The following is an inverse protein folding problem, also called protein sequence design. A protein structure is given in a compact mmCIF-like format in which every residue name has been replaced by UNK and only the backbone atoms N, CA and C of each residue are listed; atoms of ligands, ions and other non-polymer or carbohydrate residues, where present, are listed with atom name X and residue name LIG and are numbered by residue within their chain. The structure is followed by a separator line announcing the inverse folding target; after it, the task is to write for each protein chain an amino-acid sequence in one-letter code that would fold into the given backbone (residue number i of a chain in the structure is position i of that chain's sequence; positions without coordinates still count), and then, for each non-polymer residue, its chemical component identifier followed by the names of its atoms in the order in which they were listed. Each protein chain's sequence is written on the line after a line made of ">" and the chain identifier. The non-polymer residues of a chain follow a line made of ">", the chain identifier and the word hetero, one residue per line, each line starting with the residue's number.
data_IF_372215211789
#
_entry.id   IF_372215211789
#
_cell.length_a   1.000
_cell.length_b   1.000
_cell.length_c   1.000
_cell.angle_alpha   90.00
_cell.angle_beta   90.00
_cell.angle_gamma   90.00
#
_symmetry.space_group_name_H-M   'P 1'
#
loop_
_entity.id
_entity.type
_entity.pdbx_description
1 polymer ?
#
# COMPACT_ATOMS: atom_id res chain seq x y z
N UNK A 1 21.74 -13.33 -6.88
CA UNK A 1 21.94 -12.09 -6.68
C UNK A 1 20.94 -10.71 -7.17
N UNK A 2 19.93 -10.20 -6.94
CA UNK A 2 19.21 -9.58 -7.15
C UNK A 2 19.67 -8.23 -7.10
N UNK A 3 20.25 -7.32 -7.67
CA UNK A 3 20.31 -6.20 -7.74
C UNK A 3 19.57 -5.11 -7.93
N UNK A 4 18.73 -5.87 -6.26
CA UNK A 4 17.79 -4.45 -6.15
C UNK A 4 18.31 -3.26 -6.27
N UNK A 5 18.58 -2.43 -7.58
CA UNK A 5 18.78 -1.20 -7.83
C UNK A 5 17.35 -0.26 -7.46
N UNK A 6 17.50 0.53 -6.51
CA UNK A 6 16.34 1.70 -6.39
C UNK A 6 16.16 2.56 -7.63
N UNK A 7 14.80 3.18 -7.61
CA UNK A 7 14.77 4.14 -8.92
C UNK A 7 15.85 4.79 -9.01
N UNK A 8 16.42 4.69 -10.03
CA UNK A 8 17.44 5.61 -10.69
C UNK A 8 16.46 7.22 -10.31
N UNK A 9 17.77 7.91 -10.27
CA UNK A 9 17.43 9.39 -10.45
C UNK A 9 16.47 9.97 -11.56
N UNK A 10 16.55 9.59 -12.75
CA UNK A 10 15.55 10.00 -14.04
C UNK A 10 14.59 9.88 -13.78
N UNK A 11 13.94 8.62 -13.07
CA UNK A 11 12.50 7.98 -12.81
C UNK A 11 12.28 9.17 -11.57
N UNK A 12 12.77 8.84 -10.59
CA UNK A 12 12.97 9.89 -9.57
C UNK A 12 12.27 11.69 -9.70
N UNK A 13 12.98 11.99 -10.29
CA UNK A 13 12.61 13.48 -11.43
C UNK A 13 11.40 13.45 -11.97
N UNK A 14 11.36 12.39 -12.81
CA UNK A 14 9.81 12.67 -13.41
C UNK A 14 8.77 12.26 -12.83
N UNK A 15 8.78 11.39 -11.57
CA UNK A 15 7.65 11.38 -10.74
C UNK A 15 7.25 12.90 -9.92
N UNK A 16 8.53 13.45 -9.60
CA UNK A 16 8.38 14.64 -7.94
C UNK A 16 7.85 15.77 -9.77
N UNK A 17 8.26 15.78 -11.11
CA UNK A 17 7.70 16.62 -11.41
C UNK A 17 6.18 16.62 -11.95
N UNK A 18 5.67 15.16 -12.39
CA UNK A 18 4.27 14.66 -11.99
C UNK A 18 3.46 15.56 -10.91
N UNK A 19 3.88 15.12 -10.18
CA UNK A 19 3.23 15.77 -8.62
C UNK A 19 2.92 17.20 -8.26
N UNK A 20 4.16 17.41 -8.87
CA UNK A 20 4.72 19.18 -8.93
C UNK A 20 3.51 19.76 -9.92
N UNK A 21 3.29 19.47 -10.95
CA UNK A 21 2.35 19.64 -11.97
C UNK A 21 0.81 19.65 -11.94
N UNK A 22 0.74 18.42 -11.09
CA UNK A 22 -0.28 17.85 -10.88
C UNK A 22 -1.15 19.46 -9.62
N UNK A 23 -0.15 19.63 -8.74
CA UNK A 23 -0.75 20.31 -7.61
C UNK A 23 -0.82 21.88 -7.96
N UNK A 24 0.28 22.30 -9.26
CA UNK A 24 0.18 23.88 -9.62
C UNK A 24 -1.10 23.65 -10.43
N UNK A 25 -1.29 22.92 -11.50
CA UNK A 25 -2.65 23.06 -11.88
C UNK A 25 -3.65 23.04 -10.76
N UNK A 26 -3.95 22.18 -10.18
CA UNK A 26 -4.87 22.00 -8.93
C UNK A 26 -5.36 23.27 -8.40
N UNK A 27 -4.53 23.64 -7.92
CA UNK A 27 -4.04 25.03 -7.22
C UNK A 27 -3.60 26.32 -7.60
N UNK A 28 -4.30 26.42 -9.11
CA UNK A 28 -4.11 27.20 -9.86
C UNK A 28 -4.23 28.80 -9.47
N UNK A 29 -5.63 28.81 -9.09
CA UNK A 29 -6.28 30.17 -8.51
C UNK A 29 -5.85 30.52 -6.96
N UNK A 30 -5.85 29.58 -5.86
CA UNK A 30 -5.07 29.75 -4.82
C UNK A 30 -4.02 29.79 -4.65
N UNK A 31 -3.01 29.51 -5.55
CA UNK A 31 -1.72 28.93 -5.05
C UNK A 31 -1.43 29.85 -4.01
N UNK A 32 -0.59 29.01 -2.85
CA UNK A 32 0.44 29.70 -1.88
C UNK A 32 1.34 28.29 -1.65
N UNK A 33 2.75 28.86 -0.84
CA UNK A 33 3.64 28.01 -0.71
C UNK A 33 3.14 27.05 0.52
N UNK A 34 2.14 27.20 0.75
CA UNK A 34 1.80 26.56 2.57
C UNK A 34 0.42 25.52 1.82
N UNK A 35 -0.04 25.86 0.83
CA UNK A 35 -1.11 25.51 0.25
C UNK A 35 0.03 24.06 -0.74
N UNK A 36 0.88 24.18 -1.62
CA UNK A 36 1.70 23.61 -2.23
C UNK A 36 2.42 22.50 -1.36
N UNK A 37 2.93 23.26 -0.18
CA UNK A 37 3.58 22.21 1.11
C UNK A 37 2.50 20.85 1.17
N UNK A 38 1.36 21.70 1.61
CA UNK A 38 0.19 20.41 2.27
C UNK A 38 0.09 19.40 0.98
N UNK A 39 -0.60 19.81 -0.04
CA UNK A 39 -1.15 19.46 -1.57
C UNK A 39 0.29 18.35 -1.31
N UNK A 40 1.21 18.55 -1.73
CA UNK A 40 2.98 18.23 -1.59
C UNK A 40 2.63 16.85 -0.81
N UNK A 41 3.02 16.81 0.58
CA UNK A 41 2.73 16.06 2.04
C UNK A 41 1.53 15.41 1.85
N UNK A 42 0.54 15.67 0.80
CA UNK A 42 -0.49 14.81 1.16
C UNK A 42 -0.44 13.34 -0.67
N UNK A 43 -0.70 14.62 -1.94
CA UNK A 43 -0.39 14.03 -2.72
C UNK A 43 0.49 12.81 -3.00
N UNK A 44 2.08 13.36 -2.63
CA UNK A 44 3.42 11.96 -2.91
C UNK A 44 3.22 10.94 -2.20
N UNK A 45 1.80 10.45 -1.27
CA UNK A 45 2.19 9.45 -0.41
C UNK A 45 1.94 8.56 -0.85
N UNK A 46 2.65 7.05 -0.69
CA UNK A 46 2.20 6.12 -1.60
C UNK A 46 1.34 5.11 -0.72
N UNK A 47 0.32 4.85 -0.79
CA UNK A 47 -0.63 4.40 -0.06
C UNK A 47 0.05 2.36 -0.11
N UNK A 48 0.77 1.98 -0.95
CA UNK A 48 1.77 0.74 -0.51
C UNK A 48 2.25 0.99 0.95
N UNK A 49 2.99 1.47 0.69
CA UNK A 49 4.09 1.92 2.04
C UNK A 49 3.23 2.01 3.26
N UNK A 50 2.82 3.51 2.83
CA UNK A 50 1.35 4.09 4.09
C UNK A 50 1.09 2.99 5.05
N UNK A 51 0.25 1.79 4.24
CA UNK A 51 -0.17 0.49 4.92
C UNK A 51 0.27 -0.32 5.32
N UNK A 52 1.68 -0.67 4.68
CA UNK A 52 2.94 -1.84 5.20
C UNK A 52 3.13 -1.86 6.61
N UNK A 53 3.53 -0.70 7.22
CA UNK A 53 3.89 -0.88 8.62
C UNK A 53 2.58 -1.39 9.72
N UNK A 54 1.26 -0.95 9.21
CA UNK A 54 0.70 -1.74 10.32
C UNK A 54 0.15 -3.30 9.72
N UNK A 55 -0.05 -3.25 8.40
CA UNK A 55 0.14 -4.99 8.11
C UNK A 55 1.35 -5.88 9.00
N UNK A 56 2.43 -5.46 8.98
CA UNK A 56 3.63 -6.09 9.51
C UNK A 56 3.27 -6.21 11.50
N UNK A 57 2.73 -5.04 11.86
CA UNK A 57 1.91 -5.26 12.85
C UNK A 57 0.65 -6.42 13.30
N UNK A 58 -0.19 -6.34 12.21
CA UNK A 58 -0.71 -7.14 12.12
C UNK A 58 -0.35 -8.97 12.05
N UNK A 59 0.45 -8.81 11.14
CA UNK A 59 1.58 -10.19 11.11
C UNK A 59 2.40 -10.78 12.87
N UNK A 60 2.89 -9.82 13.22
CA UNK A 60 3.38 -9.90 14.03
C UNK A 60 2.11 -10.49 15.63
N UNK A 61 0.74 -9.93 15.49
CA UNK A 61 -0.04 -10.34 16.32
C UNK A 61 -0.60 -11.82 15.79
N UNK A 62 -0.54 -12.31 14.20
CA UNK A 62 -1.68 -12.95 14.14
C UNK A 62 -0.37 -14.30 14.38
N UNK A 63 0.81 -14.10 14.02
CA UNK A 63 1.79 -15.32 14.88
C UNK A 63 1.81 -15.77 15.80
N UNK A 64 2.14 -14.15 16.70
CA UNK A 64 1.38 -14.26 18.44
C UNK A 64 0.65 -15.13 18.76
N UNK A 65 -0.45 -15.02 18.38
CA UNK A 65 -2.26 -15.63 18.48
C UNK A 65 -1.92 -17.23 18.04
N UNK A 66 -1.86 -17.44 17.18
CA UNK A 66 -1.59 -18.69 16.12
C UNK A 66 -0.58 -20.12 17.10
N UNK A 67 0.23 -19.26 17.91
CA UNK A 67 1.31 -19.98 18.51
C UNK A 67 2.58 -20.44 18.00
N UNK A 68 2.64 -19.24 17.30
CA UNK A 68 4.21 -19.31 16.47
C UNK A 68 4.92 -17.69 16.55
N UNK A 69 5.37 -17.43 17.89
CA UNK A 69 5.57 -16.13 18.36
C UNK A 69 7.04 -15.66 17.77
N UNK A 70 7.95 -16.58 17.66
CA UNK A 70 9.17 -15.94 16.94
C UNK A 70 9.41 -16.05 15.58
N UNK A 71 8.07 -16.35 14.89
CA UNK A 71 7.70 -15.95 13.41
C UNK A 71 7.25 -14.86 13.25
N UNK A 72 6.52 -14.37 14.58
CA UNK A 72 6.23 -12.69 14.94
C UNK A 72 7.44 -12.16 14.72
N UNK A 73 8.10 -12.48 15.94
CA UNK A 73 9.59 -11.70 15.95
C UNK A 73 10.39 -11.42 14.90
N UNK A 74 10.25 -12.51 14.18
CA UNK A 74 11.18 -12.28 13.06
C UNK A 74 10.55 -11.14 11.61
N UNK A 75 8.88 -11.62 11.48
CA UNK A 75 8.54 -10.02 10.91
C UNK A 75 9.00 -8.96 11.53
N UNK A 76 8.72 -8.62 12.56
CA UNK A 76 8.84 -7.57 13.49
C UNK A 76 9.93 -7.13 12.99
N UNK A 77 11.24 -7.62 13.65
CA UNK A 77 12.57 -7.75 13.78
C UNK A 77 13.38 -7.91 12.99
N UNK A 78 13.08 -8.68 12.23
CA UNK A 78 14.20 -9.68 10.85
C UNK A 78 13.80 -8.98 9.73
N UNK A 79 12.96 -8.30 9.39
CA UNK A 79 12.38 -8.22 8.10
C UNK A 79 12.36 -6.47 7.07
N UNK A 80 12.78 -5.34 8.35
CA UNK A 80 12.60 -3.86 7.78
C UNK A 80 13.25 -4.17 6.24
N UNK A 81 13.33 -4.29 5.50
CA UNK A 81 14.16 -4.45 4.49
C UNK A 81 13.33 -5.19 3.22
N UNK A 82 12.46 -6.11 3.90
CA UNK A 82 11.89 -7.56 3.00
C UNK A 82 10.40 -6.85 2.88
N UNK A 83 10.38 -6.45 1.71
CA UNK A 83 8.70 -5.67 1.48
C UNK A 83 7.48 -7.08 1.64
N UNK A 84 6.36 -6.64 2.77
CA UNK A 84 5.89 -7.89 3.47
C UNK A 84 5.24 -8.70 2.75
N UNK A 85 4.59 -7.95 1.41
CA UNK A 85 3.89 -8.78 0.53
C UNK A 85 4.73 -10.21 -0.05
N UNK A 86 5.79 -9.63 -0.38
CA UNK A 86 6.89 -11.18 -0.86
C UNK A 86 6.85 -12.17 0.44
N UNK A 87 6.52 -11.59 2.17
CA UNK A 87 6.34 -12.46 3.02
C UNK A 87 5.04 -13.54 2.76
N UNK A 88 4.36 -12.73 2.58
CA UNK A 88 3.01 -13.48 2.38
C UNK A 88 3.26 -14.41 1.17
N UNK A 89 3.73 -13.77 0.10
CA UNK A 89 3.66 -15.17 -0.88
C UNK A 89 4.77 -16.11 -0.64
N UNK A 90 5.40 -16.24 0.11
CA UNK A 90 6.03 -16.85 0.45
C UNK A 90 5.20 -17.95 1.29
N UNK A 91 4.25 -17.42 2.06
CA UNK A 91 3.42 -18.29 3.00
C UNK A 91 2.42 -18.90 2.12
N UNK A 92 2.25 -18.06 1.15
CA UNK A 92 0.82 -19.04 0.33
C UNK A 92 1.77 -20.08 0.06
N UNK A 93 2.79 -20.32 -0.39
CA UNK A 93 3.22 -21.59 -1.25
C UNK A 93 3.91 -22.58 0.35
N UNK A 94 4.28 -21.85 1.13
CA UNK A 94 4.69 -23.06 2.47
C UNK A 94 4.18 -23.58 3.76
N UNK A 95 3.11 -22.22 3.98
CA UNK A 95 1.94 -22.68 4.53
C UNK A 95 0.64 -23.44 4.26
N UNK A 96 0.34 -24.31 5.15
CA UNK A 96 -1.18 -24.70 4.91
C UNK A 96 -2.43 -24.36 4.95
N UNK A 97 -3.17 -24.52 3.99
CA UNK A 97 -3.90 -23.95 2.88
C UNK A 97 -4.84 -23.09 4.50
N UNK A 98 -5.15 -23.88 5.03
CA UNK A 98 -6.35 -23.48 6.12
C UNK A 98 -5.49 -22.33 7.03
N UNK A 99 -4.47 -22.06 7.24
CA UNK A 99 -3.70 -21.46 7.92
C UNK A 99 -3.26 -20.46 7.07
N UNK A 100 -3.25 -20.38 6.22
CA UNK A 100 -3.05 -19.31 5.09
C UNK A 100 -4.18 -18.20 4.72
N UNK A 101 -5.45 -19.27 4.61
CA UNK A 101 -6.44 -18.65 4.82
C UNK A 101 -6.92 -17.47 5.49
N UNK A 102 -6.55 -18.50 6.83
CA UNK A 102 -7.25 -17.73 8.42
C UNK A 102 -6.01 -16.30 7.99
N UNK A 103 -5.12 -16.17 7.46
CA UNK A 103 -4.08 -14.84 7.67
C UNK A 103 -4.63 -13.84 6.67
N UNK A 104 -4.77 -14.17 5.70
CA UNK A 104 -5.22 -13.51 5.00
C UNK A 104 -7.17 -12.77 4.90
N UNK A 105 -7.83 -13.74 5.09
CA UNK A 105 -9.02 -13.82 5.77
C UNK A 105 -9.02 -12.44 7.01
N UNK A 106 -8.32 -12.63 8.17
CA UNK A 106 -8.11 -11.88 9.41
C UNK A 106 -7.82 -10.45 8.89
N UNK A 107 -6.78 -10.43 7.93
CA UNK A 107 -6.33 -9.11 7.49
C UNK A 107 -7.11 -7.98 6.93
N UNK A 108 -8.41 -8.12 6.48
CA UNK A 108 -9.26 -7.54 6.21
C UNK A 108 -10.14 -7.11 7.33
N UNK A 109 -9.88 -7.38 8.82
CA UNK A 109 -10.58 -7.25 9.95
C UNK A 109 -10.17 -6.66 11.00
N UNK A 110 -8.56 -6.66 10.72
CA UNK A 110 -7.60 -6.60 11.62
C UNK A 110 -6.17 -5.57 11.25
N UNK A 111 -6.39 -5.30 10.30
CA UNK A 111 -4.72 -4.81 9.63
C UNK A 111 -5.02 -3.84 8.44
N UNK A 112 -4.19 -2.56 8.06
CA UNK A 112 -4.58 -1.87 7.35
C UNK A 112 -5.13 -2.53 5.48
N UNK A 113 -5.59 -1.94 4.30
CA UNK A 113 -5.67 -2.51 2.52
C UNK A 113 -4.68 -2.48 2.69
N UNK A 114 -3.41 -3.30 3.07
CA UNK A 114 -1.90 -3.42 2.42
C UNK A 114 -2.16 -4.54 1.26
N UNK A 115 -2.92 -5.75 1.71
CA UNK A 115 -2.70 -7.04 0.85
C UNK A 115 -3.76 -6.58 -0.67
N UNK A 116 -4.81 -5.59 -0.89
CA UNK A 116 -5.16 -5.64 -2.08
C UNK A 116 -4.55 -4.21 -2.47
N UNK A 117 -4.48 -3.05 -1.58
CA UNK A 117 -3.00 -2.32 -2.59
C UNK A 117 -1.84 -2.74 -3.34
N UNK A 118 -1.33 -3.76 -2.67
CA UNK A 118 0.13 -4.12 -3.08
C UNK A 118 -0.23 -5.00 -4.56
N UNK A 119 -1.93 -5.89 -4.16
CA UNK A 119 -2.03 -6.93 -4.39
C UNK A 119 -2.31 -6.12 -6.21
N UNK A 120 -3.15 -5.30 -6.55
CA UNK A 120 -3.80 -4.44 -7.31
C UNK A 120 -2.14 -4.30 -8.09
N UNK A 121 -1.71 -3.44 -7.36
CA UNK A 121 -0.79 -2.92 -8.32
C UNK A 121 0.99 -3.77 -8.81
N UNK A 122 0.77 -4.81 -8.32
CA UNK A 122 1.49 -6.05 -8.53
C UNK A 122 0.99 -6.43 -9.64
N UNK A 123 -0.33 -6.46 -10.67
CA UNK A 123 -1.02 -6.96 -11.95
C UNK A 123 -0.59 -5.47 -12.59
N UNK A 124 -0.05 -4.18 -12.28
CA UNK A 124 -0.06 -3.14 -13.40
C UNK A 124 1.17 -2.10 -13.37
N UNK A 125 2.06 -3.04 -12.53
CA UNK A 125 3.95 -1.95 -12.37
C UNK A 125 4.66 -3.00 -11.53
N UNK A 126 5.68 -2.76 -11.94
CA UNK A 126 7.23 -3.58 -11.50
C UNK A 126 8.11 -2.33 -10.70
N UNK A 127 8.47 -3.21 -10.28
CA UNK A 127 9.98 -2.48 -9.82
C UNK A 127 10.58 -1.64 -10.11
N UNK A 128 10.86 -0.40 -10.12
CA UNK A 128 10.87 0.35 -9.22
C UNK A 128 9.62 1.16 -9.26
N UNK A 129 8.81 1.15 -9.90
CA UNK A 129 7.51 2.14 -9.79
C UNK A 129 6.34 1.28 -9.00
N UNK A 130 6.84 0.42 -8.20
CA UNK A 130 5.37 -0.37 -7.79
C UNK A 130 5.35 0.31 -6.13
N UNK A 131 4.53 1.75 -6.55
CA UNK A 131 3.83 2.50 -5.54
C UNK A 131 2.65 2.75 -6.17
N UNK A 132 1.92 3.58 -5.13
CA UNK A 132 -0.35 3.70 -5.67
C UNK A 132 -0.05 5.08 -5.10
N UNK A 133 0.23 6.95 -5.60
CA UNK A 133 0.27 7.45 -5.17
C UNK A 133 -1.19 8.04 -4.68
N UNK A 134 -1.19 8.78 -3.40
CA UNK A 134 -2.48 9.31 -4.00
C UNK A 134 -3.05 10.48 -4.67
N UNK A 135 -1.97 11.04 -5.41
CA UNK A 135 -2.28 11.64 -6.93
C UNK A 135 -2.57 10.89 -7.51
N UNK A 136 -2.50 9.50 -7.73
CA UNK A 136 -3.20 8.60 -8.83
C UNK A 136 -4.36 7.97 -8.31
N UNK A 137 -4.67 7.60 -6.91
CA UNK A 137 -5.84 7.51 -6.47
C UNK A 137 -6.64 8.44 -6.43
N UNK A 138 -6.54 9.60 -6.89
CA UNK A 138 -7.96 10.74 -7.08
C UNK A 138 -8.08 10.82 -7.86
N UNK A 139 -7.76 9.86 -9.38
CA UNK A 139 -7.85 9.48 -10.62
C UNK A 139 -9.29 8.28 -10.60
N UNK A 140 -10.22 9.12 -11.25
CA UNK A 140 -11.87 7.79 -10.84
C UNK A 140 -11.31 6.36 -11.70
N UNK A 141 -10.66 6.68 -12.77
CA UNK A 141 -10.35 5.80 -13.35
C UNK A 141 -9.28 4.49 -12.48
N UNK A 142 -8.64 4.79 -11.76
CA UNK A 142 -7.57 3.80 -10.51
C UNK A 142 -8.73 3.82 -9.68
N UNK A 143 -9.85 3.96 -9.01
CA UNK A 143 -10.63 3.95 -8.27
C UNK A 143 -11.41 2.75 -8.57
N UNK A 144 -12.42 3.24 -9.96
CA UNK A 144 -12.42 2.12 -10.26
C UNK A 144 -12.09 0.94 -10.74
N UNK A 145 -11.00 1.02 -11.34
CA UNK A 145 -10.47 -0.14 -11.70
C UNK A 145 -9.56 -0.99 -10.62
N UNK A 146 -9.32 -0.47 -9.12
CA UNK A 146 -9.36 -1.06 -8.12
C UNK A 146 -10.62 -1.58 -7.53
N UNK A 147 -11.67 -1.43 -7.75
CA UNK A 147 -13.33 -1.79 -7.49
C UNK A 147 -13.01 -3.08 -8.39
N UNK A 148 -12.83 -3.09 -9.70
CA UNK A 148 -12.81 -4.29 -10.27
C UNK A 148 -11.96 -5.01 -9.89
N UNK A 149 -10.53 -5.21 -9.55
CA UNK A 149 -9.84 -5.78 -8.74
C UNK A 149 -10.29 -6.63 -7.83
N UNK A 150 -10.61 -5.82 -6.89
CA UNK A 150 -11.50 -6.44 -5.43
C UNK A 150 -12.80 -7.34 -5.79
N UNK A 151 -13.63 -7.15 -6.31
CA UNK A 151 -14.64 -7.57 -7.06
C UNK A 151 -14.19 -9.15 -7.45
N UNK A 152 -12.62 -9.39 -8.03
CA UNK A 152 -12.27 -10.41 -8.78
C UNK A 152 -11.42 -11.20 -7.74
N UNK A 153 -10.62 -10.91 -6.86
CA UNK A 153 -9.72 -10.90 -6.40
C UNK A 153 -10.28 -11.28 -5.02
N UNK A 154 -10.74 -10.70 -4.39
CA UNK A 154 -12.17 -10.79 -3.10
C UNK A 154 -13.61 -10.47 -2.79
N UNK A 155 -13.37 -11.56 -3.80
CA UNK A 155 -15.20 -11.51 -4.30
C UNK A 155 -16.47 -11.63 -2.85
N UNK A 156 -15.84 -11.98 -2.05
CA UNK A 156 -16.38 -12.05 -0.50
C UNK A 156 -16.27 -10.59 0.50
N UNK A 157 -15.80 -9.41 0.11
CA UNK A 157 -15.18 -8.49 0.70
C UNK A 157 -16.16 -7.17 0.13
N UNK A 158 -16.56 -6.42 0.47
CA UNK A 158 -17.32 -4.93 0.62
C UNK A 158 -16.25 -4.36 -0.36
N UNK A 159 -16.02 -4.22 -1.55
CA UNK A 159 -15.35 -3.58 -2.16
C UNK A 159 -15.73 -1.96 -2.10
N UNK A 160 -16.81 -1.63 -2.02
CA UNK A 160 -17.42 -0.08 -1.74
C UNK A 160 -16.79 0.28 -0.53
N UNK A 161 -16.83 -0.20 0.72
CA UNK A 161 -16.31 0.03 1.90
C UNK A 161 -14.83 0.26 2.18
N UNK A 162 -14.19 -0.71 1.38
CA UNK A 162 -12.62 -0.47 1.33
C UNK A 162 -12.39 0.98 0.45
N UNK A 163 -12.98 0.92 -0.18
CA UNK A 163 -12.83 2.04 -1.37
C UNK A 163 -12.80 3.66 -0.09
N UNK A 164 -13.80 3.68 0.32
CA UNK A 164 -14.30 4.44 1.63
C UNK A 164 -13.35 4.77 2.47
N UNK A 165 -12.49 3.23 2.96
CA UNK A 165 -11.42 3.48 3.79
C UNK A 165 -10.58 4.35 3.55
N UNK A 166 -10.12 3.67 2.67
CA UNK A 166 -8.79 4.50 1.83
C UNK A 166 -9.35 5.76 1.97
N UNK A 167 -10.18 6.76 1.17
CA UNK A 167 -10.86 7.99 1.35
C UNK A 167 -11.14 8.74 2.75
N UNK A 168 -11.20 8.11 3.65
CA UNK A 168 -11.04 8.20 4.73
C UNK A 168 -9.66 8.44 5.57
N UNK A 169 -8.61 8.04 5.30
CA UNK A 169 -7.72 8.05 5.76
C UNK A 169 -7.01 9.55 6.51
N UNK A 170 -6.38 9.51 7.79
CA UNK A 170 -6.08 10.76 7.84
C UNK A 170 -5.13 11.49 7.63
N UNK A 171 -4.91 12.22 6.48
CA UNK A 171 -3.67 12.57 5.96
C UNK A 171 -2.74 13.70 5.94
N UNK A 172 -3.58 14.31 7.62
CA UNK A 172 -2.76 15.37 8.00
C UNK A 172 -2.16 14.98 9.24
N UNK A 173 -2.07 13.89 9.89
CA UNK A 173 -0.99 13.55 10.61
C UNK A 173 0.09 13.13 10.36
N UNK A 174 0.64 13.50 8.93
CA UNK A 174 2.20 13.10 8.90
C UNK A 174 2.52 14.55 7.95
N UNK A 175 2.09 15.91 7.95
CA UNK A 175 2.63 16.78 7.75
C UNK A 175 2.90 17.62 8.75
#
# INVERSE_FOLDING_TARGET
>A
MLQNKGPDLELAVKKENEVISFIINKHRDDFSLETFKAAYAYYSVDLCDLSEGGFRDYLYNFFWDDGSPFLGDLVKHGGPHIVAYNLVSDFKRNFEKARYDKLVKNAFDYAPLYLPLYGFMSERKRWPELCLTMMEWQGIEVTLAFKAYLERAYPDVDGLELVKEINGLPYSKWA
#
